data_IF_366227257852
#
_entry.id   IF_366227257852
#
_cell.length_a   1.000
_cell.length_b   1.000
_cell.length_c   1.000
_cell.angle_alpha   90.00
_cell.angle_beta   90.00
_cell.angle_gamma   90.00
#
_symmetry.space_group_name_H-M   'P 1'
#
loop_
_entity.id
_entity.type
_entity.pdbx_description
1 polymer ?
#
# COMPACT_ATOMS: atom_id res chain seq x y z
N UNK A 1 -10.73 49.29 2.05
CA UNK A 1 -9.52 49.18 2.04
C UNK A 1 -9.14 49.52 3.76
N UNK A 2 -9.69 50.48 3.81
CA UNK A 2 -8.87 50.69 5.20
C UNK A 2 -9.57 49.73 6.16
N UNK A 3 -10.64 49.85 6.33
CA UNK A 3 -11.68 48.53 6.59
C UNK A 3 -11.04 46.64 6.94
N UNK A 4 -10.84 46.86 5.63
CA UNK A 4 -10.22 45.44 4.95
C UNK A 4 -8.71 44.98 5.58
N UNK A 5 -7.70 46.21 5.66
CA UNK A 5 -6.58 46.31 5.82
C UNK A 5 -6.73 45.71 7.30
N UNK A 6 -7.65 46.56 8.34
CA UNK A 6 -7.45 46.45 9.92
C UNK A 6 -8.53 45.21 10.02
N UNK A 7 -9.03 44.23 9.24
CA UNK A 7 -9.35 43.17 9.47
C UNK A 7 -8.16 41.86 9.20
N UNK A 8 -7.54 42.07 7.95
CA UNK A 8 -6.52 41.65 8.17
C UNK A 8 -5.04 41.64 9.18
N UNK A 9 -4.99 42.37 9.68
CA UNK A 9 -3.99 42.72 10.62
C UNK A 9 -4.40 42.05 12.19
N UNK A 10 -5.97 42.08 12.37
CA UNK A 10 -6.37 41.66 13.25
C UNK A 10 -6.05 40.06 12.97
N UNK A 11 -6.29 39.23 12.07
CA UNK A 11 -6.10 37.97 11.48
C UNK A 11 -4.73 37.38 11.75
N UNK A 12 -4.15 38.58 11.11
CA UNK A 12 -3.04 38.16 11.68
C UNK A 12 -2.11 37.75 13.16
N UNK A 13 -3.01 38.79 14.05
CA UNK A 13 -2.35 38.88 15.56
C UNK A 13 -3.12 37.45 16.03
N UNK A 14 -4.11 37.16 15.77
CA UNK A 14 -4.73 35.99 16.19
C UNK A 14 -4.22 34.76 15.90
N UNK A 15 -2.75 34.56 15.11
CA UNK A 15 -1.70 33.35 14.94
C UNK A 15 -1.32 33.00 16.35
N UNK A 16 -0.91 34.00 16.91
CA UNK A 16 -0.56 33.82 18.30
C UNK A 16 -1.39 32.66 19.18
N UNK A 17 -2.68 32.30 18.62
CA UNK A 17 -3.61 31.24 19.38
C UNK A 17 -3.31 30.14 19.69
N UNK A 18 -2.34 29.80 17.63
CA UNK A 18 -1.85 28.53 17.91
C UNK A 18 -1.07 28.36 18.69
N UNK A 19 -0.80 29.05 19.71
CA UNK A 19 0.51 29.24 20.29
C UNK A 19 0.08 28.46 22.02
N UNK A 20 -1.26 28.60 22.25
CA UNK A 20 -2.19 28.35 23.04
C UNK A 20 -3.24 27.27 22.92
N UNK A 21 -2.98 26.00 22.80
CA UNK A 21 -4.21 25.34 21.96
C UNK A 21 -5.30 24.87 23.25
N UNK A 22 -4.97 25.07 24.30
CA UNK A 22 -5.47 25.12 25.89
C UNK A 22 -6.98 26.22 25.46
N UNK A 23 -6.57 27.13 25.24
CA UNK A 23 -7.73 28.32 24.73
C UNK A 23 -8.76 28.12 23.53
N UNK A 24 -8.65 27.29 22.77
CA UNK A 24 -9.07 26.81 21.77
C UNK A 24 -10.88 26.97 21.86
N UNK A 25 -11.06 26.61 23.18
CA UNK A 25 -12.72 26.63 23.67
C UNK A 25 -13.10 27.75 23.60
N UNK A 26 -12.60 28.98 23.91
CA UNK A 26 -12.98 29.97 23.53
C UNK A 26 -13.30 31.16 22.41
N UNK A 27 -12.57 30.31 21.21
CA UNK A 27 -12.92 30.46 19.49
C UNK A 27 -14.16 30.01 19.23
N UNK A 28 -14.59 28.80 19.63
CA UNK A 28 -15.97 28.29 19.81
C UNK A 28 -16.65 28.73 20.08
N UNK A 29 -16.76 28.98 21.57
CA UNK A 29 -17.47 29.63 22.44
C UNK A 29 -18.18 30.79 22.27
N UNK A 30 -16.90 31.48 21.53
CA UNK A 30 -17.01 32.82 21.05
C UNK A 30 -17.46 33.40 19.46
N UNK A 31 -18.26 32.13 18.53
CA UNK A 31 -18.71 31.68 17.32
C UNK A 31 -17.11 32.62 16.50
N UNK A 32 -16.16 31.92 16.75
CA UNK A 32 -14.89 32.67 16.22
C UNK A 32 -15.06 32.03 14.88
N UNK A 33 -14.62 30.83 15.31
CA UNK A 33 -14.61 29.61 14.34
C UNK A 33 -15.74 29.90 13.20
N UNK A 34 -16.76 30.23 13.40
CA UNK A 34 -17.86 30.83 12.43
C UNK A 34 -17.88 32.02 11.69
N UNK A 35 -17.03 32.74 12.35
CA UNK A 35 -16.71 34.25 11.59
C UNK A 35 -15.59 33.49 10.45
N UNK A 36 -14.90 32.89 10.95
CA UNK A 36 -13.31 32.56 10.12
C UNK A 36 -13.88 31.83 8.80
N UNK A 37 -14.59 31.13 9.26
CA UNK A 37 -15.45 29.97 8.23
C UNK A 37 -16.23 30.91 7.10
N UNK A 38 -16.98 31.95 7.42
CA UNK A 38 -17.31 32.72 6.56
C UNK A 38 -16.07 33.61 6.01
N UNK A 39 -14.99 34.18 5.65
CA UNK A 39 -13.47 34.81 6.03
C UNK A 39 -13.10 33.90 4.90
N UNK A 40 -13.17 33.46 4.09
CA UNK A 40 -12.44 32.06 2.95
C UNK A 40 -10.57 32.66 3.16
N UNK A 41 -10.56 34.30 3.43
CA UNK A 41 -9.29 34.56 3.65
C UNK A 41 -8.29 33.91 4.88
N UNK A 42 -9.26 33.41 5.86
CA UNK A 42 -8.07 32.98 6.93
C UNK A 42 -7.55 31.27 7.41
N UNK A 43 -7.45 31.11 5.38
CA UNK A 43 -6.47 29.86 5.35
C UNK A 43 -4.85 29.87 5.94
N UNK A 44 -4.23 30.94 5.95
CA UNK A 44 -2.77 30.40 6.41
C UNK A 44 -3.18 30.27 8.09
N UNK A 45 -3.63 31.37 8.89
CA UNK A 45 -4.37 31.02 10.23
C UNK A 45 -4.95 29.51 10.40
N UNK A 46 -6.02 29.22 9.57
CA UNK A 46 -6.37 27.97 9.85
C UNK A 46 -5.33 26.98 9.84
N UNK A 47 -4.31 26.87 9.13
CA UNK A 47 -3.05 25.63 8.73
C UNK A 47 -2.56 25.80 10.14
N UNK A 48 -1.99 27.38 10.84
CA UNK A 48 -1.81 27.28 12.05
C UNK A 48 -2.50 26.41 13.23
N UNK A 49 -3.86 27.10 13.56
CA UNK A 49 -4.34 26.17 14.43
C UNK A 49 -4.37 25.01 14.42
N UNK A 50 -4.44 24.10 13.03
CA UNK A 50 -4.81 22.96 12.77
C UNK A 50 -3.50 22.36 12.78
N UNK A 51 -2.12 22.82 13.07
CA UNK A 51 -0.82 22.47 12.95
C UNK A 51 -1.02 20.77 14.29
N UNK A 52 -0.42 19.91 13.35
CA UNK A 52 -0.48 18.50 14.38
C UNK A 52 0.76 18.15 15.20
N UNK A 53 1.57 19.22 15.35
CA UNK A 53 2.47 19.40 16.58
C UNK A 53 1.49 19.91 17.66
N UNK A 54 1.16 21.23 17.53
CA UNK A 54 -0.03 22.47 18.45
C UNK A 54 -1.30 21.31 18.48
N UNK A 55 -1.82 20.76 17.67
CA UNK A 55 -2.84 19.71 18.31
C UNK A 55 -2.66 18.85 19.39
N UNK A 56 -1.55 18.24 18.96
CA UNK A 56 -0.79 17.49 20.23
C UNK A 56 -0.69 18.21 21.94
N UNK A 57 -0.29 19.37 21.73
CA UNK A 57 0.27 19.95 22.72
C UNK A 57 -1.53 20.07 23.65
N UNK A 58 -2.51 20.18 23.49
CA UNK A 58 -3.92 19.88 24.38
C UNK A 58 -5.43 19.24 23.48
N UNK A 59 -4.87 17.80 23.47
CA UNK A 59 -5.82 17.14 23.04
C UNK A 59 -7.56 17.66 23.37
N UNK A 60 -7.84 18.05 24.48
CA UNK A 60 -9.27 18.77 24.62
C UNK A 60 -9.67 19.88 23.67
N UNK A 61 -8.67 21.33 23.22
CA UNK A 61 -8.51 22.04 23.27
C UNK A 61 -8.85 21.53 21.23
N UNK A 62 -7.67 21.10 21.07
CA UNK A 62 -8.13 20.43 19.57
C UNK A 62 -9.21 19.64 19.17
N UNK A 63 -9.87 18.71 19.89
CA UNK A 63 -10.96 17.88 19.81
C UNK A 63 -12.13 19.06 19.90
N UNK A 64 -11.95 20.04 20.38
CA UNK A 64 -13.26 20.55 20.09
C UNK A 64 -13.16 22.08 19.19
N UNK A 65 -12.25 22.33 18.49
CA UNK A 65 -11.94 23.19 17.45
C UNK A 65 -12.23 22.30 16.10
N UNK A 66 -11.65 20.87 16.37
CA UNK A 66 -11.96 20.24 14.81
C UNK A 66 -13.14 19.95 14.60
N UNK A 67 -13.93 19.29 15.90
CA UNK A 67 -15.31 19.21 16.16
C UNK A 67 -15.62 20.38 15.38
N UNK A 68 -15.57 22.16 15.58
CA UNK A 68 -16.52 23.01 15.32
C UNK A 68 -16.05 23.13 14.17
N UNK A 69 -15.36 23.18 13.39
CA UNK A 69 -14.55 22.99 12.20
C UNK A 69 -15.22 22.18 11.38
N UNK A 70 -15.24 20.80 12.16
CA UNK A 70 -16.10 19.59 10.99
C UNK A 70 -17.69 20.08 10.93
N UNK A 71 -18.06 20.44 11.73
CA UNK A 71 -19.73 21.05 11.71
C UNK A 71 -19.80 22.14 10.70
N UNK A 72 -19.01 22.57 11.32
CA UNK A 72 -19.22 23.84 9.78
C UNK A 72 -19.00 23.89 8.47
N UNK A 73 -18.80 22.82 8.21
CA UNK A 73 -18.27 22.16 6.69
C UNK A 73 -16.75 23.15 6.48
N UNK A 74 -16.27 22.69 6.81
CA UNK A 74 -14.87 23.28 6.26
C UNK A 74 -14.18 22.92 5.55
N UNK A 75 -14.09 22.26 5.19
CA UNK A 75 -13.45 20.94 4.16
C UNK A 75 -14.24 21.47 2.61
N UNK A 76 -16.03 21.45 2.47
CA UNK A 76 -16.57 22.35 1.94
C UNK A 76 -16.22 23.44 1.35
N UNK A 77 -16.19 24.36 2.32
CA UNK A 77 -16.04 25.91 2.07
C UNK A 77 -14.55 26.05 1.71
N UNK A 78 -13.30 25.26 1.86
CA UNK A 78 -12.00 25.19 1.43
C UNK A 78 -12.21 24.78 0.09
N UNK A 79 -12.96 23.81 -0.46
CA UNK A 79 -12.76 22.99 -1.56
C UNK A 79 -13.25 24.44 -2.89
N UNK A 80 -14.02 25.25 -2.18
CA UNK A 80 -15.32 26.01 -3.08
C UNK A 80 -14.51 27.55 -3.09
N UNK A 81 -13.39 27.29 -1.88
CA UNK A 81 -11.88 28.45 -1.84
C UNK A 81 -10.91 28.09 -3.44
N UNK A 82 -10.73 26.92 -3.35
CA UNK A 82 -9.50 26.51 -3.91
C UNK A 82 -10.08 26.29 -5.77
N UNK A 83 -11.38 26.64 -5.98
CA UNK A 83 -12.06 26.46 -7.38
C UNK A 83 -11.75 27.59 -7.85
N UNK A 84 -11.63 28.87 -7.26
CA UNK A 84 -11.25 30.18 -7.64
C UNK A 84 -10.03 30.69 -7.47
N UNK A 85 -9.48 30.09 -7.20
CA UNK A 85 -7.36 30.68 -6.79
C UNK A 85 -6.74 30.31 -8.20
N UNK A 86 -6.04 31.40 -8.89
CA UNK A 86 -5.09 31.15 -9.58
C UNK A 86 -3.57 30.91 -9.17
N UNK A 87 -3.28 29.43 -9.25
CA UNK A 87 -2.24 28.76 -9.20
C UNK A 87 -0.80 29.83 -10.10
N UNK A 88 -1.18 30.82 -10.80
CA UNK A 88 0.11 31.37 -11.93
C UNK A 88 0.51 32.39 -10.46
N UNK A 89 -0.90 32.71 -9.51
CA UNK A 89 0.53 34.05 -8.72
C UNK A 89 0.65 33.70 -7.36
N UNK A 90 1.56 33.45 -6.61
CA UNK A 90 1.94 33.03 -6.14
C UNK A 90 1.59 32.62 -5.00
N UNK A 91 0.72 33.94 -4.30
CA UNK A 91 0.54 33.82 -3.39
C UNK A 91 -0.89 33.09 -3.36
N UNK A 92 -1.36 33.02 -4.33
CA UNK A 92 -2.79 31.94 -4.33
C UNK A 92 -2.72 30.62 -4.53
N UNK A 93 -1.51 29.86 -4.96
CA UNK A 93 -0.76 28.82 -5.15
C UNK A 93 -0.46 28.59 -3.38
N UNK A 94 0.14 29.09 -2.84
CA UNK A 94 0.41 28.67 -1.39
C UNK A 94 -0.52 29.04 -0.48
N UNK A 95 -1.81 29.65 -1.20
CA UNK A 95 -3.47 29.29 -0.70
C UNK A 95 -3.93 28.15 -0.84
N UNK A 96 -3.45 27.14 -1.87
CA UNK A 96 -3.78 26.16 -2.11
C UNK A 96 -3.03 25.38 -1.51
N UNK A 97 -2.23 25.45 -0.97
CA UNK A 97 -1.25 24.27 -0.21
C UNK A 97 -1.60 24.45 1.14
N UNK A 98 -1.68 25.21 1.87
CA UNK A 98 -2.23 25.60 3.22
C UNK A 98 -3.41 25.31 3.13
N UNK A 99 -4.33 25.20 2.42
CA UNK A 99 -5.77 24.27 2.12
C UNK A 99 -5.57 22.56 2.49
N UNK A 100 -4.67 22.43 1.20
CA UNK A 100 -4.55 20.95 1.61
C UNK A 100 -3.84 20.52 3.02
N UNK A 101 -2.70 21.63 3.22
CA UNK A 101 -2.20 21.10 4.64
C UNK A 101 -3.47 21.19 5.88
N UNK A 102 -4.36 22.03 6.21
CA UNK A 102 -5.47 22.06 6.72
C UNK A 102 -6.33 20.54 6.81
N UNK A 103 -6.14 20.29 5.75
CA UNK A 103 -6.80 19.00 5.40
C UNK A 103 -6.06 17.78 5.84
N UNK A 104 -4.68 17.55 5.32
CA UNK A 104 -3.99 16.85 6.18
C UNK A 104 -3.77 16.19 7.48
N UNK A 105 -3.58 17.74 8.32
CA UNK A 105 -3.63 17.52 9.62
C UNK A 105 -5.01 17.14 10.31
N UNK A 106 -6.37 17.74 10.06
CA UNK A 106 -7.21 17.48 10.13
C UNK A 106 -7.47 15.60 10.22
N UNK A 107 -7.21 15.18 8.84
CA UNK A 107 -7.28 13.68 8.74
C UNK A 107 -6.16 13.10 9.49
N UNK A 108 -5.01 13.43 10.37
CA UNK A 108 -3.96 13.10 10.72
C UNK A 108 -4.28 12.66 12.28
N UNK A 109 -4.58 13.97 12.68
CA UNK A 109 -5.47 14.33 14.00
C UNK A 109 -7.03 12.92 14.25
N UNK A 110 -7.77 13.32 13.06
CA UNK A 110 -8.92 12.56 13.55
C UNK A 110 -9.35 11.72 12.06
N UNK A 111 -8.81 10.67 12.07
CA UNK A 111 -8.68 9.49 10.82
C UNK A 111 -10.32 9.36 10.30
N UNK A 112 -11.25 9.99 10.72
CA UNK A 112 -12.60 9.56 10.29
C UNK A 112 -13.04 10.56 8.95
N UNK A 113 -12.90 11.39 9.60
CA UNK A 113 -12.49 12.87 8.87
C UNK A 113 -12.54 12.59 7.09
N UNK A 114 -11.53 12.20 6.77
CA UNK A 114 -11.26 11.87 5.68
C UNK A 114 -12.29 10.78 4.62
N UNK A 115 -13.60 10.69 5.04
CA UNK A 115 -14.86 10.23 4.15
C UNK A 115 -15.60 10.99 3.92
N UNK A 116 -15.46 12.17 4.90
CA UNK A 116 -16.34 13.11 4.74
C UNK A 116 -16.02 14.40 3.99
N UNK A 117 -14.22 14.76 4.05
CA UNK A 117 -14.02 15.45 3.40
C UNK A 117 -13.53 15.15 1.99
N UNK A 118 -13.83 13.93 1.74
CA UNK A 118 -13.54 13.37 0.26
C UNK A 118 -14.88 13.45 -0.31
N UNK A 119 -16.10 13.64 0.01
CA UNK A 119 -17.70 13.46 0.00
C UNK A 119 -18.19 15.01 -0.26
N UNK A 120 -17.26 16.08 0.40
CA UNK A 120 -17.67 17.39 0.60
C UNK A 120 -16.52 17.93 -0.67
N UNK A 121 -16.36 17.32 -1.86
CA UNK A 121 -16.33 17.75 -2.86
C UNK A 121 -14.48 17.54 -3.01
N UNK A 122 -13.81 17.44 -2.25
CA UNK A 122 -12.15 17.41 -2.38
C UNK A 122 -11.49 16.15 -2.95
N UNK A 123 -12.46 14.90 -3.26
CA UNK A 123 -11.99 13.90 -3.89
C UNK A 123 -11.90 14.39 -5.55
N UNK A 124 -13.48 15.15 -6.07
CA UNK A 124 -13.67 15.60 -6.86
C UNK A 124 -12.55 16.94 -7.40
N UNK A 125 -12.12 17.80 -6.73
CA UNK A 125 -11.35 18.38 -6.88
C UNK A 125 -9.69 18.13 -7.18
N UNK A 126 -9.14 17.73 -6.06
CA UNK A 126 -8.14 16.35 -6.45
C UNK A 126 -8.33 15.21 -7.53
N UNK A 127 -8.60 14.33 -8.10
CA UNK A 127 -8.71 13.89 -9.29
C UNK A 127 -9.04 14.71 -10.55
N UNK A 128 -9.74 16.32 -10.27
CA UNK A 128 -9.42 17.11 -12.06
C UNK A 128 -8.22 17.50 -11.49
N UNK A 129 -7.77 18.26 -10.77
CA UNK A 129 -6.53 18.36 -10.27
C UNK A 129 -5.26 17.76 -11.53
N UNK A 130 -5.15 16.44 -10.43
CA UNK A 130 -3.95 15.40 -11.33
C UNK A 130 -4.63 15.15 -12.27
N UNK A 131 -5.03 15.16 -13.17
CA UNK A 131 -5.21 15.19 -14.62
C UNK A 131 -4.58 16.41 -15.81
N UNK A 132 -4.50 17.90 -14.58
CA UNK A 132 -4.08 18.93 -15.73
C UNK A 132 -2.64 18.74 -15.85
N UNK A 133 -1.63 17.56 -15.23
CA UNK A 133 -0.46 17.96 -16.04
C UNK A 133 1.01 18.80 -15.34
N UNK A 134 0.09 20.01 -14.77
CA UNK A 134 0.85 20.75 -14.02
C UNK A 134 0.61 20.95 -12.54
N UNK A 135 1.19 19.58 -12.40
CA UNK A 135 0.97 18.68 -10.80
C UNK A 135 2.16 19.60 -9.98
N UNK A 136 2.35 20.48 -8.92
CA UNK A 136 2.92 20.94 -7.78
C UNK A 136 3.23 20.06 -6.96
N UNK A 137 4.51 19.48 -6.51
CA UNK A 137 5.12 18.55 -5.91
C UNK A 137 4.34 18.22 -4.74
N UNK A 138 3.61 19.34 -4.37
CA UNK A 138 3.55 19.25 -2.96
C UNK A 138 2.01 18.93 -2.24
N UNK A 139 1.77 18.21 -3.48
CA UNK A 139 0.01 17.47 -2.75
C UNK A 139 0.67 15.72 -2.30
N UNK A 140 1.11 15.92 -0.84
CA UNK A 140 1.30 15.01 -0.23
C UNK A 140 0.85 14.43 0.45
N UNK A 141 -0.67 14.04 -0.75
CA UNK A 141 -1.90 12.77 0.18
C UNK A 141 -1.89 11.54 0.05
N UNK A 142 -0.28 11.72 1.64
CA UNK A 142 0.43 10.02 2.06
C UNK A 142 -0.53 9.19 2.34
N UNK A 143 -0.92 8.45 2.16
CA UNK A 143 -1.66 7.59 3.22
C UNK A 143 -2.78 7.79 4.15
N UNK A 144 -3.97 8.27 3.49
CA UNK A 144 -5.25 7.63 4.41
C UNK A 144 -6.69 7.84 3.60
N UNK A 145 -6.57 7.17 2.79
CA UNK A 145 -7.62 6.43 2.05
C UNK A 145 -8.46 5.41 2.51
N UNK A 146 -9.19 5.71 3.04
CA UNK A 146 -10.66 4.58 3.37
C UNK A 146 -11.21 3.86 2.98
N UNK A 147 -11.81 2.68 2.99
CA UNK A 147 -12.89 1.90 2.24
C UNK A 147 -13.49 2.64 1.85
N UNK A 148 -14.09 3.69 1.97
CA UNK A 148 -15.36 4.43 1.56
C UNK A 148 -14.60 5.43 0.60
N UNK A 149 -13.11 6.08 0.72
CA UNK A 149 -12.85 6.71 -0.01
C UNK A 149 -12.00 6.32 -1.64
N UNK A 150 -11.79 4.87 -1.55
CA UNK A 150 -11.65 3.90 -2.61
C UNK A 150 -12.62 3.88 -3.36
N UNK A 151 -14.23 3.02 -2.77
CA UNK A 151 -15.33 3.09 -2.97
C UNK A 151 -15.31 4.80 -4.11
N UNK A 152 -15.36 5.47 -3.68
CA UNK A 152 -15.97 6.49 -4.54
C UNK A 152 -14.85 7.58 -5.24
N UNK A 153 -13.30 7.15 -5.00
CA UNK A 153 -12.35 7.47 -6.06
C UNK A 153 -12.32 6.56 -7.28
N UNK A 154 -13.25 5.07 -7.02
CA UNK A 154 -13.20 4.51 -8.14
C UNK A 154 -14.58 4.35 -8.84
N UNK A 155 -15.83 5.29 -8.32
CA UNK A 155 -17.12 5.40 -8.91
C UNK A 155 -16.97 7.15 -9.82
N UNK A 156 -15.93 7.37 -9.24
CA UNK A 156 -15.57 9.23 -10.31
C UNK A 156 -14.42 8.67 -11.72
N UNK A 157 -14.29 7.44 -11.95
CA UNK A 157 -13.38 7.18 -12.67
C UNK A 157 -12.25 7.08 -12.38
N UNK A 158 -11.90 7.33 -10.72
CA UNK A 158 -10.22 7.71 -10.65
C UNK A 158 -9.23 7.03 -10.93
N UNK A 159 -9.33 5.69 -11.11
CA UNK A 159 -8.74 4.37 -11.58
C UNK A 159 -7.94 4.93 -12.72
N UNK A 160 -8.87 5.15 -14.00
CA UNK A 160 -8.31 5.56 -15.15
C UNK A 160 -7.28 6.83 -15.25
N UNK A 161 -8.12 8.13 -14.28
CA UNK A 161 -7.10 8.98 -13.85
C UNK A 161 -5.61 8.75 -13.27
N UNK A 162 -5.40 7.86 -12.15
CA UNK A 162 -4.45 7.09 -11.93
C UNK A 162 -3.34 6.17 -12.83
N UNK A 163 -3.86 5.52 -13.89
CA UNK A 163 -3.49 4.88 -14.85
C UNK A 163 -3.28 5.82 -16.02
N UNK A 164 -4.13 6.83 -16.25
CA UNK A 164 -3.08 7.94 -17.34
C UNK A 164 -2.23 8.43 -16.57
N UNK A 165 -2.21 9.16 -15.44
CA UNK A 165 -0.43 10.23 -15.33
C UNK A 165 0.43 9.13 -15.16
N UNK A 166 0.07 7.73 -14.32
CA UNK A 166 1.36 6.63 -13.90
C UNK A 166 1.65 6.14 -16.03
N UNK A 167 0.66 6.16 -16.92
CA UNK A 167 1.62 5.92 -18.34
C UNK A 167 2.25 6.62 -19.22
N UNK A 168 2.63 8.16 -18.31
CA UNK A 168 3.60 8.67 -18.38
C UNK A 168 5.13 8.57 -18.15
N UNK A 169 5.15 7.80 -17.14
CA UNK A 169 6.58 7.12 -16.65
C UNK A 169 6.82 5.65 -17.45
N UNK A 170 5.85 5.22 -18.39
CA UNK A 170 6.00 4.24 -19.14
C UNK A 170 7.37 3.75 -19.79
N UNK A 171 7.72 4.77 -20.44
CA UNK A 171 9.38 4.91 -21.18
C UNK A 171 10.21 5.76 -20.85
N UNK A 172 10.02 7.07 -19.51
CA UNK A 172 10.24 7.99 -18.87
C UNK A 172 11.20 7.66 -17.76
N UNK A 173 11.86 7.85 -17.42
CA UNK A 173 12.18 8.03 -15.84
C UNK A 173 11.83 9.69 -15.30
N UNK A 174 11.42 9.88 -14.10
CA UNK A 174 10.80 10.95 -13.80
C UNK A 174 12.45 12.23 -13.57
N UNK A 175 12.34 12.68 -14.29
CA UNK A 175 13.27 14.52 -14.21
C UNK A 175 13.55 14.99 -13.12
N UNK A 176 12.62 14.94 -12.05
CA UNK A 176 13.10 15.71 -11.23
C UNK A 176 12.69 14.53 -9.48
N UNK A 177 13.20 14.76 -8.27
CA UNK A 177 13.04 13.85 -7.52
C UNK A 177 11.21 14.46 -6.99
N UNK A 178 10.97 15.35 -7.36
CA UNK A 178 9.84 15.74 -6.90
C UNK A 178 9.13 15.63 -7.83
N UNK A 179 9.32 15.48 -8.92
CA UNK A 179 8.10 13.98 -10.25
C UNK A 179 8.04 12.85 -9.64
N UNK A 180 9.18 12.03 -9.08
CA UNK A 180 9.75 10.91 -8.76
C UNK A 180 8.80 10.40 -7.56
N UNK A 181 8.77 11.36 -6.57
CA UNK A 181 8.31 10.94 -5.33
C UNK A 181 6.29 11.56 -5.49
N UNK A 182 6.34 12.02 -6.87
CA UNK A 182 4.74 12.69 -7.38
C UNK A 182 4.27 10.97 -8.07
N UNK A 183 5.14 10.52 -8.63
CA UNK A 183 4.77 8.92 -9.22
C UNK A 183 5.12 7.77 -8.09
N UNK A 184 5.57 7.63 -6.93
CA UNK A 184 5.29 7.14 -6.13
C UNK A 184 3.72 7.16 -5.29
N UNK A 185 3.28 8.73 -5.16
CA UNK A 185 2.61 8.43 -4.24
C UNK A 185 0.82 8.05 -5.29
N UNK A 186 1.19 8.08 -6.99
CA UNK A 186 0.44 7.65 -7.83
C UNK A 186 0.18 6.18 -7.51
N UNK A 187 1.55 5.68 -7.39
CA UNK A 187 1.24 4.03 -7.06
C UNK A 187 0.87 3.89 -5.88
N UNK A 188 1.19 4.43 -4.76
CA UNK A 188 0.46 3.94 -3.21
C UNK A 188 -0.80 4.32 -3.42
N UNK A 189 -1.41 5.20 -4.06
CA UNK A 189 -3.28 5.10 -3.99
C UNK A 189 -3.43 4.54 -4.81
N UNK A 190 -2.77 3.99 -6.10
CA UNK A 190 -3.61 3.13 -7.04
C UNK A 190 -3.54 1.79 -6.16
N UNK A 191 -2.37 1.26 -5.57
CA UNK A 191 -2.18 -0.16 -4.26
C UNK A 191 -3.14 0.35 -3.58
N UNK A 192 -3.47 1.07 -2.65
CA UNK A 192 -4.81 1.47 -1.42
C UNK A 192 -5.99 0.95 -2.16
N UNK A 193 -6.23 1.76 -3.53
CA UNK A 193 -7.55 1.78 -4.39
C UNK A 193 -7.62 -0.18 -4.32
N UNK A 194 -6.71 -1.02 -5.04
CA UNK A 194 -6.90 -2.21 -4.84
C UNK A 194 -7.28 -3.10 -4.04
N UNK A 195 -7.09 -2.87 -2.71
CA UNK A 195 -7.63 -3.02 -1.64
C UNK A 195 -8.59 -3.40 -1.75
N UNK A 196 -9.52 -2.47 -2.08
CA UNK A 196 -11.19 -2.79 -2.66
C UNK A 196 -11.37 -3.71 -3.79
N UNK A 197 -12.23 -4.51 -3.83
CA UNK A 197 -12.57 -5.88 -4.70
C UNK A 197 -13.44 -5.17 -6.36
N UNK A 198 -14.15 -3.86 -5.74
CA UNK A 198 -14.88 -3.47 -7.00
C UNK A 198 -13.53 -2.73 -7.80
N UNK A 199 -12.60 -1.88 -7.49
CA UNK A 199 -11.74 -1.18 -8.04
C UNK A 199 -10.29 -2.44 -9.10
N UNK A 200 -10.38 -3.70 -8.56
CA UNK A 200 -9.90 -4.41 -9.50
C UNK A 200 -10.48 -4.60 -10.95
N UNK A 201 -12.03 -4.76 -10.92
CA UNK A 201 -12.28 -4.90 -12.21
C UNK A 201 -12.65 -3.28 -13.13
N UNK A 202 -12.40 -2.43 -12.11
CA UNK A 202 -12.28 -1.04 -13.05
C UNK A 202 -10.57 -1.13 -13.40
N UNK A 203 -9.82 -1.61 -12.55
CA UNK A 203 -8.24 -1.98 -13.30
C UNK A 203 -8.31 -2.27 -14.46
N UNK A 204 -8.89 -3.71 -14.05
CA UNK A 204 -9.09 -4.39 -15.48
C UNK A 204 -9.46 -3.60 -16.60
N UNK A 205 -10.51 -3.03 -16.95
CA UNK A 205 -11.17 -2.37 -17.31
C UNK A 205 -10.29 -0.98 -18.21
N UNK A 206 -9.61 -0.84 -17.44
CA UNK A 206 -8.54 0.71 -17.51
C UNK A 206 -7.24 -0.20 -17.91
N UNK A 207 -6.94 -1.14 -18.59
CA UNK A 207 -6.02 -1.90 -19.20
C UNK A 207 -4.83 -1.44 -18.39
N UNK A 208 -4.83 -1.99 -16.59
CA UNK A 208 -3.97 -1.51 -15.66
C UNK A 208 -2.60 -2.57 -15.73
N UNK A 209 -2.93 -4.19 -16.18
CA UNK A 209 -2.10 -5.53 -16.50
C UNK A 209 -1.93 -4.77 -17.45
N UNK A 210 -1.70 -4.16 -18.67
CA UNK A 210 -0.90 -4.45 -19.58
C UNK A 210 -0.06 -3.25 -19.49
N UNK A 211 -0.65 -1.84 -18.75
CA UNK A 211 0.46 -0.46 -18.82
C UNK A 211 1.96 -1.50 -17.34
N UNK A 212 1.18 -2.16 -16.05
CA UNK A 212 1.87 -2.13 -15.65
C UNK A 212 3.22 -3.17 -16.17
N UNK A 213 2.79 -4.36 -17.06
CA UNK A 213 3.38 -5.26 -17.67
C UNK A 213 4.38 -4.76 -18.72
N UNK A 214 4.17 -3.34 -19.44
CA UNK A 214 4.82 -2.78 -19.93
C UNK A 214 5.98 -2.17 -18.91
N UNK A 215 5.57 -1.69 -18.04
CA UNK A 215 6.65 -0.42 -17.07
C UNK A 215 8.23 -1.73 -16.89
N UNK A 216 7.55 -3.23 -16.22
CA UNK A 216 8.32 -4.27 -15.99
C UNK A 216 9.43 -4.27 -17.42
N UNK A 217 8.68 -4.48 -18.50
CA UNK A 217 9.24 -4.67 -19.82
C UNK A 217 10.54 -3.86 -20.15
N UNK A 218 9.72 -2.15 -19.54
CA UNK A 218 11.28 -0.84 -20.02
C UNK A 218 11.89 -0.50 -19.21
N UNK A 219 11.60 -1.62 -18.10
CA UNK A 219 13.00 -1.63 -16.84
C UNK A 219 13.63 -0.07 -16.44
N UNK A 220 12.72 0.81 -16.37
CA UNK A 220 12.45 2.27 -15.98
C UNK A 220 12.28 2.06 -14.04
N UNK A 221 12.51 3.59 -13.61
CA UNK A 221 12.14 3.49 -11.94
C UNK A 221 10.64 2.93 -11.46
N UNK A 222 9.60 3.43 -12.73
CA UNK A 222 8.61 2.84 -12.00
C UNK A 222 8.50 1.62 -12.16
N UNK A 223 9.53 0.44 -12.70
CA UNK A 223 9.23 -1.01 -12.79
C UNK A 223 8.90 -1.78 -11.14
N UNK A 224 9.70 -0.86 -10.40
CA UNK A 224 9.11 -1.59 -8.85
C UNK A 224 7.87 -1.53 -8.43
N UNK A 225 7.03 -0.12 -8.52
CA UNK A 225 5.51 0.02 -8.07
C UNK A 225 5.02 -0.42 -9.02
N UNK A 226 5.48 -1.08 -10.38
CA UNK A 226 4.43 -1.52 -10.78
C UNK A 226 4.29 -3.05 -10.91
N UNK A 227 5.47 -3.72 -10.25
CA UNK A 227 5.30 -4.98 -9.54
C UNK A 227 4.35 -4.86 -8.34
N UNK A 228 4.54 -4.01 -7.62
CA UNK A 228 3.82 -4.03 -6.36
C UNK A 228 2.54 -3.56 -6.93
N UNK A 229 2.09 -2.89 -7.68
CA UNK A 229 0.62 -2.81 -8.14
C UNK A 229 0.19 -3.88 -8.94
N UNK A 230 0.77 -5.19 -9.35
CA UNK A 230 0.56 -6.58 -10.09
C UNK A 230 0.19 -7.27 -8.94
N UNK A 231 1.07 -7.32 -7.94
CA UNK A 231 0.62 -8.27 -6.50
C UNK A 231 -0.93 -7.64 -5.96
N UNK A 232 -0.99 -6.50 -5.67
CA UNK A 232 -2.62 -6.06 -4.80
C UNK A 232 -3.74 -6.21 -5.59
N UNK A 233 -3.19 -6.01 -7.13
CA UNK A 233 -4.27 -6.71 -8.53
C UNK A 233 -4.64 -8.15 -8.49
N UNK A 234 -3.79 -8.60 -8.40
CA UNK A 234 -3.63 -10.71 -8.20
C UNK A 234 -4.06 -11.46 -6.66
N UNK A 235 -3.81 -10.77 -5.67
CA UNK A 235 -4.38 -11.12 -4.69
C UNK A 235 -5.31 -11.65 -3.98
N UNK A 236 -5.60 -12.79 -3.74
CA UNK A 236 -6.46 -13.13 -3.11
C UNK A 236 -7.82 -13.89 -4.47
N UNK A 237 -8.96 -14.35 -3.59
CA UNK A 237 -10.37 -14.62 -4.92
C UNK A 237 -10.56 -13.39 -5.93
N UNK A 238 -10.97 -12.58 -5.62
CA UNK A 238 -11.02 -11.12 -6.28
C UNK A 238 -10.33 -11.18 -7.10
N UNK A 239 -8.99 -11.43 -7.10
CA UNK A 239 -8.02 -11.31 -7.94
C UNK A 239 -7.73 -11.86 -9.78
N UNK A 240 -8.78 -13.29 -9.19
CA UNK A 240 -9.07 -13.90 -10.39
C UNK A 240 -8.73 -13.67 -11.63
N UNK A 241 -9.92 -12.99 -12.22
CA UNK A 241 -9.83 -12.19 -13.37
C UNK A 241 -8.54 -11.44 -13.98
N UNK A 242 -7.97 -10.98 -12.72
CA UNK A 242 -6.31 -10.35 -12.96
C UNK A 242 -5.66 -11.14 -13.53
N UNK A 243 -5.25 -12.23 -12.58
CA UNK A 243 -4.69 -13.49 -13.03
C UNK A 243 -4.68 -14.10 -14.46
N UNK A 244 -6.08 -14.30 -15.10
CA UNK A 244 -5.95 -14.89 -16.06
C UNK A 244 -6.37 -14.07 -17.29
N UNK A 245 -6.37 -12.64 -17.09
CA UNK A 245 -5.97 -11.31 -17.95
C UNK A 245 -4.32 -11.37 -18.09
N UNK A 246 -3.51 -11.38 -17.20
CA UNK A 246 -2.03 -11.32 -17.05
C UNK A 246 -1.68 -12.21 -17.66
N UNK A 247 -2.14 -13.51 -17.55
CA UNK A 247 -1.64 -14.66 -18.66
C UNK A 247 -1.53 -14.28 -20.18
N UNK A 248 -3.08 -14.11 -20.42
CA UNK A 248 -3.27 -13.49 -21.52
C UNK A 248 -2.51 -12.44 -22.36
N UNK A 249 -1.75 -11.31 -21.40
CA UNK A 249 -1.34 -10.02 -22.07
C UNK A 249 0.06 -10.95 -21.87
N UNK A 250 0.88 -11.54 -22.19
CA UNK A 250 1.77 -12.63 -22.08
C UNK A 250 2.82 -12.27 -20.74
N UNK A 251 2.37 -12.02 -19.69
CA UNK A 251 2.78 -11.45 -18.02
C UNK A 251 3.83 -12.88 -17.80
N UNK A 252 3.52 -13.51 -18.72
CA UNK A 252 4.48 -14.75 -17.96
C UNK A 252 5.67 -15.10 -18.60
N UNK A 253 6.11 -14.44 -20.03
CA UNK A 253 7.02 -14.16 -20.55
C UNK A 253 7.83 -12.61 -19.60
N UNK A 254 7.63 -12.12 -18.81
CA UNK A 254 7.74 -10.88 -17.76
C UNK A 254 8.15 -11.27 -16.47
N UNK A 255 7.41 -12.01 -16.09
CA UNK A 255 7.40 -12.13 -14.26
C UNK A 255 8.64 -13.35 -14.32
N UNK A 256 8.37 -14.31 -15.31
CA UNK A 256 9.35 -15.58 -14.25
C UNK A 256 11.11 -14.89 -15.29
N UNK A 257 11.06 -14.07 -15.86
CA UNK A 257 12.67 -13.27 -15.76
C UNK A 257 13.26 -12.35 -14.64
N UNK A 258 11.84 -12.22 -13.81
CA UNK A 258 12.48 -11.86 -12.53
C UNK A 258 12.15 -12.56 -11.31
N UNK A 259 12.12 -13.54 -11.53
CA UNK A 259 11.95 -15.15 -10.69
C UNK A 259 13.05 -15.52 -10.73
N UNK A 260 13.59 -15.77 -11.89
CA UNK A 260 15.32 -16.20 -12.16
C UNK A 260 16.23 -15.32 -11.72
N UNK A 261 15.90 -14.16 -11.85
CA UNK A 261 17.15 -12.94 -11.42
C UNK A 261 16.47 -12.06 -11.17
N UNK A 262 16.24 -11.39 -9.61
CA UNK A 262 16.49 -10.46 -9.19
C UNK A 262 17.72 -9.27 -9.46
N UNK A 263 16.87 -7.83 -9.69
CA UNK A 263 17.58 -6.96 -10.13
C UNK A 263 18.28 -6.71 -9.13
N UNK A 264 20.03 -5.91 -9.24
CA UNK A 264 20.17 -5.20 -8.45
C UNK A 264 19.94 -3.73 -8.48
N UNK A 265 20.27 -3.50 -7.21
CA UNK A 265 19.57 -1.73 -6.67
C UNK A 265 20.43 -1.39 -7.70
N UNK A 266 19.31 0.26 -8.38
CA UNK A 266 19.74 1.09 -9.16
C UNK A 266 20.54 1.97 -8.24
N UNK A 267 19.83 2.42 -6.90
CA UNK A 267 20.03 3.35 -6.00
C UNK A 267 19.83 3.20 -4.94
N UNK A 268 20.32 3.79 -3.96
CA UNK A 268 20.61 3.94 -2.23
C UNK A 268 18.72 4.13 -2.02
N UNK A 269 18.22 4.34 -2.56
CA UNK A 269 16.68 4.77 -2.24
C UNK A 269 15.48 2.93 -3.02
N UNK A 270 16.55 2.11 -3.62
CA UNK A 270 15.86 1.47 -4.36
C UNK A 270 15.23 0.45 -3.38
N UNK A 271 14.26 -0.12 -3.94
CA UNK A 271 13.20 -1.59 -3.24
C UNK A 271 14.56 -2.83 -2.87
N UNK A 272 14.36 -3.40 -1.61
CA UNK A 272 15.07 -4.71 -1.18
C UNK A 272 15.15 -5.80 -2.41
N UNK A 273 16.48 -6.40 -2.26
CA UNK A 273 16.13 -7.74 -2.88
C UNK A 273 14.82 -8.85 -2.34
N UNK A 274 14.76 -8.65 -1.15
CA UNK A 274 13.99 -9.39 -0.33
C UNK A 274 11.89 -8.36 -0.72
N UNK A 275 12.05 -7.09 -0.91
CA UNK A 275 11.01 -6.81 -1.02
C UNK A 275 10.31 -7.15 -2.78
N UNK A 276 11.19 -7.63 -3.91
CA UNK A 276 11.31 -7.85 -5.22
C UNK A 276 11.24 -9.46 -4.58
N UNK A 277 11.61 -10.17 -4.54
CA UNK A 277 11.26 -11.62 -4.68
C UNK A 277 10.44 -11.50 -3.43
N UNK A 278 9.68 -11.17 -2.58
CA UNK A 278 9.02 -11.31 -2.26
C UNK A 278 7.23 -10.59 -3.15
N UNK A 279 7.46 -10.05 -3.95
CA UNK A 279 6.12 -9.57 -4.58
C UNK A 279 6.01 -10.28 -5.76
N UNK A 280 7.32 -11.09 -6.53
CA UNK A 280 7.58 -11.40 -7.53
C UNK A 280 7.04 -12.83 -7.10
N UNK A 281 6.80 -13.46 -5.48
CA UNK A 281 6.31 -15.10 -5.09
C UNK A 281 5.13 -14.61 -5.17
N UNK A 282 4.74 -13.59 -4.44
CA UNK A 282 3.00 -13.01 -4.03
C UNK A 282 2.17 -13.25 -5.41
N UNK A 283 2.33 -12.90 -6.63
CA UNK A 283 2.31 -12.68 -7.74
C UNK A 283 2.10 -14.42 -8.25
N UNK A 284 3.09 -14.93 -8.12
CA UNK A 284 3.54 -16.31 -8.95
C UNK A 284 2.62 -17.66 -7.66
N UNK A 285 2.39 -17.19 -6.22
CA UNK A 285 1.59 -17.81 -5.33
C UNK A 285 0.17 -17.45 -5.55
N UNK A 286 -0.29 -15.92 -6.52
CA UNK A 286 -2.01 -15.85 -6.38
C UNK A 286 -2.44 -16.03 -8.01
N UNK A 287 -1.04 -16.31 -8.98
CA UNK A 287 -1.36 -17.25 -10.25
C UNK A 287 -1.86 -18.74 -9.93
N UNK A 288 -1.01 -19.20 -9.28
CA UNK A 288 -1.07 -20.66 -9.04
C UNK A 288 -2.74 -20.56 -8.40
N UNK A 289 -3.10 -20.36 -7.49
CA UNK A 289 -4.05 -20.53 -6.48
C UNK A 289 -5.23 -20.28 -7.54
N UNK A 290 -5.37 -19.11 -8.12
CA UNK A 290 -6.69 -19.01 -8.99
C UNK A 290 -6.67 -19.05 -10.48
N UNK A 291 -5.60 -19.27 -11.26
CA UNK A 291 -5.28 -19.92 -12.56
C UNK A 291 -6.31 -20.80 -12.62
N UNK A 292 -6.95 -21.44 -13.51
CA UNK A 292 -7.43 -22.40 -14.19
C UNK A 292 -7.47 -22.92 -15.87
N UNK A 293 -7.56 -24.09 -15.79
CA UNK A 293 -8.25 -24.67 -17.34
C UNK A 293 -6.91 -23.86 -18.16
N UNK A 294 -6.89 -23.52 -19.41
CA UNK A 294 -5.54 -23.30 -20.46
C UNK A 294 -4.65 -22.58 -19.58
N UNK A 295 -4.89 -21.15 -19.02
CA UNK A 295 -4.10 -20.27 -18.57
C UNK A 295 -3.27 -20.92 -17.05
N UNK A 296 -3.46 -22.17 -16.65
CA UNK A 296 -2.92 -22.59 -15.57
C UNK A 296 -1.97 -23.57 -15.65
N UNK A 297 -2.28 -24.67 -17.21
CA UNK A 297 -1.30 -25.08 -18.08
C UNK A 297 -0.53 -24.40 -18.38
N UNK A 298 -0.86 -23.32 -19.14
CA UNK A 298 0.30 -22.61 -19.54
C UNK A 298 1.44 -22.24 -18.29
N UNK A 299 0.90 -21.50 -16.99
CA UNK A 299 1.81 -21.40 -15.80
C UNK A 299 2.26 -23.09 -15.44
N UNK A 300 1.96 -23.61 -15.01
CA UNK A 300 2.38 -25.08 -14.97
C UNK A 300 3.88 -25.40 -15.97
N UNK A 301 3.70 -25.13 -17.34
CA UNK A 301 4.77 -25.23 -18.31
C UNK A 301 5.73 -24.16 -18.07
N UNK A 302 5.88 -23.38 -17.74
CA UNK A 302 7.06 -22.60 -17.65
C UNK A 302 8.22 -23.14 -16.35
N UNK A 303 7.06 -24.00 -15.30
CA UNK A 303 7.64 -25.05 -14.26
C UNK A 303 8.56 -26.08 -14.73
N UNK A 304 7.99 -26.57 -15.95
CA UNK A 304 8.72 -27.42 -16.32
C UNK A 304 9.90 -27.38 -17.56
N UNK A 305 9.74 -26.13 -18.16
CA UNK A 305 11.04 -25.78 -18.98
C UNK A 305 12.42 -25.85 -18.88
N UNK A 306 13.27 -26.04 -19.60
CA UNK A 306 14.58 -25.94 -19.47
C UNK A 306 15.17 -27.18 -18.58
N UNK A 307 14.98 -27.97 -18.37
CA UNK A 307 14.88 -29.38 -17.25
C UNK A 307 14.41 -28.67 -15.84
N UNK A 308 13.35 -27.89 -15.61
CA UNK A 308 12.76 -27.66 -14.49
C UNK A 308 13.49 -26.35 -13.94
N UNK A 309 14.09 -25.53 -14.77
CA UNK A 309 15.39 -24.90 -13.42
C UNK A 309 14.60 -23.68 -12.73
N UNK A 310 13.23 -23.60 -13.08
CA UNK A 310 12.29 -22.91 -12.48
C UNK A 310 11.66 -23.46 -11.00
N UNK A 311 11.57 -24.83 -10.66
CA UNK A 311 11.62 -25.62 -9.35
C UNK A 311 12.98 -25.61 -9.15
N UNK A 312 14.13 -25.39 -9.80
CA UNK A 312 15.65 -25.74 -9.51
C UNK A 312 16.08 -23.54 -8.08
N UNK A 313 15.59 -23.09 -9.02
CA UNK A 313 15.54 -21.76 -8.53
C UNK A 313 14.72 -21.42 -7.44
N UNK A 314 13.46 -21.70 -7.68
CA UNK A 314 12.10 -22.20 -6.38
C UNK A 314 12.97 -22.54 -4.89
N UNK A 315 13.84 -23.88 -5.12
CA UNK A 315 14.47 -24.39 -4.08
C UNK A 315 15.70 -23.61 -3.43
N UNK A 316 16.19 -22.78 -4.65
CA UNK A 316 17.21 -21.88 -3.98
C UNK A 316 17.13 -21.28 -2.97
N UNK A 317 15.92 -20.46 -3.63
CA UNK A 317 15.23 -19.56 -2.81
C UNK A 317 14.70 -19.32 -1.44
N UNK A 318 14.40 -21.03 -1.20
CA UNK A 318 13.65 -21.51 0.06
C UNK A 318 15.05 -22.04 0.85
N UNK A 319 16.06 -22.38 0.33
CA UNK A 319 16.94 -22.94 1.03
C UNK A 319 17.59 -21.36 1.72
N UNK A 320 17.43 -20.27 0.90
CA UNK A 320 18.12 -18.78 1.12
C UNK A 320 17.02 -18.56 2.53
N UNK A 321 15.99 -18.24 2.09
CA UNK A 321 14.96 -18.08 3.57
C UNK A 321 14.97 -18.83 4.32
N UNK A 322 14.76 -19.98 4.42
CA UNK A 322 14.52 -20.94 5.56
C UNK A 322 16.29 -20.93 6.33
N UNK A 323 17.26 -21.00 6.04
CA UNK A 323 18.30 -20.46 6.51
C UNK A 323 17.96 -19.32 7.34
N UNK A 324 18.11 -18.47 6.69
CA UNK A 324 17.95 -16.74 7.38
C UNK A 324 16.51 -16.78 8.96
N UNK A 325 15.20 -17.25 8.29
CA UNK A 325 14.34 -17.69 9.28
C UNK A 325 15.10 -18.68 11.00
N UNK A 326 15.73 -19.41 9.77
CA UNK A 326 16.19 -20.44 11.05
C UNK A 326 16.98 -19.93 12.32
N UNK A 327 18.36 -18.97 11.49
CA UNK A 327 19.08 -18.37 12.50
C UNK A 327 17.94 -16.64 13.27
N UNK A 328 17.06 -16.75 12.76
CA UNK A 328 16.44 -15.63 13.58
C UNK A 328 15.81 -16.40 14.83
N UNK A 329 14.57 -17.31 14.37
CA UNK A 329 14.25 -18.54 15.04
C UNK A 329 15.01 -18.42 16.51
N UNK A 330 16.92 -19.25 16.22
CA UNK A 330 17.71 -19.33 17.27
C UNK A 330 18.14 -18.41 18.05
N UNK A 331 18.10 -17.11 17.27
CA UNK A 331 18.37 -16.31 18.21
C UNK A 331 17.51 -15.83 18.91
N UNK A 332 16.31 -15.73 18.58
CA UNK A 332 14.65 -15.72 19.32
C UNK A 332 14.94 -16.63 20.87
N UNK A 333 14.80 -17.68 20.11
CA UNK A 333 14.98 -19.11 21.36
C UNK A 333 16.12 -18.86 22.60
N UNK A 334 17.38 -18.34 21.80
CA UNK A 334 17.92 -17.71 23.02
C UNK A 334 17.43 -16.58 23.72
N UNK A 335 17.28 -15.82 23.25
CA UNK A 335 16.60 -14.55 23.81
C UNK A 335 15.56 -14.78 25.02
N UNK A 336 14.53 -15.62 24.57
CA UNK A 336 13.80 -16.21 25.25
C UNK A 336 13.75 -17.11 26.60
N UNK A 337 15.04 -17.65 26.71
CA UNK A 337 16.05 -18.74 27.83
C UNK A 337 15.90 -17.63 28.50
N UNK A 338 17.08 -16.48 28.00
CA UNK A 338 17.23 -15.38 28.46
C UNK A 338 16.50 -14.61 29.52
N UNK A 339 15.82 -14.62 28.71
CA UNK A 339 14.26 -13.80 30.19
C UNK A 339 13.87 -14.42 31.24
N UNK A 340 13.61 -15.62 30.64
CA UNK A 340 12.81 -16.87 31.53
C UNK A 340 14.33 -16.74 32.97
N UNK A 341 15.28 -16.73 32.79
CA UNK A 341 16.65 -16.75 33.27
C UNK A 341 16.66 -15.52 34.36
N UNK A 342 16.06 -14.11 33.80
CA UNK A 342 16.12 -12.98 34.57
C UNK A 342 14.55 -13.07 35.01
N UNK A 343 13.91 -14.10 34.84
CA UNK A 343 12.38 -13.51 35.59
C UNK A 343 11.55 -12.79 34.94
N UNK A 344 11.97 -12.36 33.75
CA UNK A 344 10.87 -11.69 32.52
C UNK A 344 9.69 -12.40 32.40
N UNK A 345 8.72 -12.24 31.98
CA UNK A 345 7.30 -12.76 31.97
C UNK A 345 7.20 -12.15 30.01
N UNK A 346 7.48 -13.22 29.27
CA UNK A 346 6.75 -13.29 28.14
C UNK A 346 5.43 -12.76 27.78
N UNK A 347 4.94 -11.23 27.50
CA UNK A 347 3.62 -10.82 27.22
C UNK A 347 3.29 -11.03 25.30
N UNK A 348 2.30 -10.81 25.40
CA UNK A 348 2.07 -10.90 23.68
C UNK A 348 2.76 -9.58 22.75
N UNK A 349 3.17 -9.07 23.43
CA UNK A 349 3.86 -7.79 23.15
C UNK A 349 5.62 -7.91 22.38
N UNK A 350 6.13 -8.61 23.31
CA UNK A 350 7.06 -9.48 23.28
C UNK A 350 7.00 -10.23 21.96
N UNK A 351 5.78 -11.57 22.10
CA UNK A 351 5.48 -12.21 20.65
C UNK A 351 5.46 -11.75 19.50
N UNK A 352 4.88 -10.11 19.17
CA UNK A 352 5.01 -9.47 18.15
C UNK A 352 6.10 -8.88 17.71
N UNK A 353 6.93 -8.32 18.32
CA UNK A 353 8.25 -8.21 18.46
C UNK A 353 9.00 -9.34 17.57
N UNK A 354 9.31 -10.64 18.40
CA UNK A 354 10.08 -12.15 17.74
C UNK A 354 9.10 -12.25 16.35
N UNK A 355 7.77 -12.10 16.10
CA UNK A 355 6.83 -12.38 15.05
C UNK A 355 7.85 -10.94 13.93
N UNK A 356 7.52 -9.86 14.16
CA UNK A 356 8.26 -8.50 13.80
C UNK A 356 9.82 -9.19 12.74
N UNK A 357 9.90 -9.70 13.73
CA UNK A 357 11.88 -10.14 13.83
C UNK A 357 12.01 -11.35 12.41
N UNK A 358 10.86 -12.11 12.64
CA UNK A 358 11.01 -13.07 11.62
C UNK A 358 10.38 -12.85 10.13
N UNK A 359 9.43 -11.90 9.87
CA UNK A 359 8.99 -11.20 8.64
C UNK A 359 10.50 -10.55 8.28
N UNK A 360 11.14 -9.75 9.68
CA UNK A 360 12.09 -9.29 8.57
C UNK A 360 13.64 -10.08 7.97
N UNK A 361 13.38 -11.18 8.36
CA UNK A 361 14.34 -12.55 7.77
C UNK A 361 13.67 -13.31 6.99
N UNK A 362 12.77 -12.86 6.78
CA UNK A 362 12.15 -13.08 5.13
C UNK A 362 11.15 -14.25 5.92
N UNK A 363 10.79 -14.26 6.98
CA UNK A 363 9.00 -15.57 6.53
C UNK A 363 7.93 -15.13 5.65
N UNK A 364 7.84 -14.38 5.14
CA UNK A 364 6.34 -14.33 4.47
C UNK A 364 7.15 -14.43 3.23
N UNK A 365 8.04 -14.09 2.50
CA UNK A 365 8.69 -15.17 1.35
C UNK A 365 8.69 -16.45 1.76
N UNK A 366 9.25 -17.24 2.73
CA UNK A 366 9.86 -18.20 2.91
C UNK A 366 8.46 -18.90 2.98
N UNK A 367 7.16 -18.97 3.20
CA UNK A 367 5.81 -19.14 3.62
C UNK A 367 5.40 -18.93 1.59
N UNK A 368 5.62 -17.78 1.29
CA UNK A 368 4.84 -17.86 -0.53
C UNK A 368 5.83 -19.14 -1.29
N UNK A 369 7.03 -19.65 -1.06
CA UNK A 369 7.50 -20.57 -1.41
C UNK A 369 7.60 -21.72 -1.25
N UNK A 370 7.09 -22.22 0.13
CA UNK A 370 6.38 -23.20 0.70
C UNK A 370 5.22 -23.47 -0.44
N UNK A 371 3.90 -22.25 -0.28
CA UNK A 371 2.58 -22.40 -0.94
C UNK A 371 3.07 -22.82 -2.39
N UNK A 372 3.86 -22.15 -3.58
CA UNK A 372 4.33 -22.20 -4.93
C UNK A 372 4.94 -23.74 -5.05
N UNK A 373 5.67 -24.11 -3.62
CA UNK A 373 6.33 -26.07 -3.68
C UNK A 373 5.18 -26.77 -3.76
N UNK A 374 3.89 -26.64 -2.62
CA UNK A 374 3.37 -27.80 -2.76
C UNK A 374 2.19 -27.84 -3.74
N UNK A 375 1.99 -26.27 -4.57
CA UNK A 375 1.18 -26.14 -5.35
C UNK A 375 1.33 -27.02 -6.64
N UNK A 376 2.50 -26.45 -6.56
CA UNK A 376 3.08 -27.09 -7.94
C UNK A 376 3.66 -28.33 -7.99
N UNK A 377 4.12 -29.22 -6.63
CA UNK A 377 3.84 -30.73 -6.59
C UNK A 377 2.40 -31.51 -6.29
N UNK A 378 1.35 -30.60 -5.96
CA UNK A 378 -0.07 -31.12 -6.25
C UNK A 378 -0.79 -30.76 -7.64
N UNK A 379 -0.45 -30.61 -8.75
CA UNK A 379 -0.30 -30.18 -9.79
C UNK A 379 -0.82 -31.58 -10.95
N UNK A 380 -0.24 -32.36 -9.92
CA UNK A 380 -0.71 -33.51 -11.26
C UNK A 380 0.58 -34.19 -12.11
N UNK A 381 1.53 -33.22 -12.37
CA UNK A 381 2.68 -33.02 -13.11
C UNK A 381 3.61 -33.97 -11.92
N UNK A 382 3.79 -35.11 -12.69
CA UNK A 382 4.75 -35.73 -12.04
C UNK A 382 6.37 -35.46 -11.96
N UNK A 383 6.93 -34.75 -13.05
CA UNK A 383 7.93 -34.22 -13.36
C UNK A 383 8.45 -33.06 -11.87
N UNK A 384 7.81 -32.61 -11.80
CA UNK A 384 7.45 -31.48 -10.87
C UNK A 384 8.12 -32.01 -9.15
N UNK A 385 6.80 -32.84 -9.04
CA UNK A 385 6.93 -33.37 -7.68
C UNK A 385 8.11 -33.75 -7.42
N UNK A 386 9.06 -35.12 -8.71
CA UNK A 386 10.10 -35.55 -8.20
C UNK A 386 10.82 -34.74 -8.30
N UNK A 387 11.13 -33.30 -8.97
CA UNK A 387 11.97 -32.62 -8.83
C UNK A 387 12.41 -32.15 -7.49
N UNK A 388 11.19 -31.34 -7.02
CA UNK A 388 11.12 -30.94 -5.70
C UNK A 388 11.81 -32.06 -4.50
N UNK A 389 11.34 -32.87 -4.74
CA UNK A 389 11.54 -34.40 -3.34
C UNK A 389 13.09 -34.47 -3.74
N UNK A 390 13.80 -34.67 -4.99
CA UNK A 390 15.03 -34.66 -5.24
C UNK A 390 16.01 -33.75 -4.75
N UNK A 391 15.35 -32.33 -5.05
CA UNK A 391 16.28 -31.37 -4.31
C UNK A 391 16.40 -31.38 -2.72
N UNK A 392 14.90 -31.57 -2.52
CA UNK A 392 14.94 -32.06 -0.52
C UNK A 392 15.45 -32.85 -0.28
N UNK A 393 16.14 -33.88 -1.17
CA UNK A 393 16.61 -35.51 -0.34
C UNK A 393 18.27 -35.02 -0.35
N UNK A 394 18.69 -34.40 -1.72
CA UNK A 394 20.06 -33.76 -2.13
C UNK A 394 20.88 -33.26 -1.25
N UNK A 395 20.05 -32.16 -0.31
CA UNK A 395 20.36 -30.77 0.39
C UNK A 395 19.88 -31.34 1.80
N UNK A 396 19.60 -32.05 1.85
CA UNK A 396 18.92 -32.80 3.38
C UNK A 396 18.12 -31.76 4.02
N UNK A 397 17.23 -31.63 3.31
CA UNK A 397 15.74 -30.70 3.08
C UNK A 397 14.46 -31.62 4.00
N UNK A 398 13.98 -31.21 4.86
CA UNK A 398 12.51 -32.30 4.78
C UNK A 398 11.32 -31.68 4.98
N UNK A 399 10.92 -32.77 4.49
CA UNK A 399 9.28 -32.02 3.60
C UNK A 399 8.22 -31.65 5.18
N UNK A 400 8.73 -32.27 6.45
CA UNK A 400 8.42 -32.11 7.94
C UNK A 400 8.34 -30.47 8.44
N UNK A 401 9.27 -29.93 7.51
CA UNK A 401 9.62 -28.80 7.72
C UNK A 401 8.69 -27.63 6.93
N UNK A 402 8.74 -28.02 5.34
CA UNK A 402 7.73 -27.30 4.66
C UNK A 402 6.18 -27.82 5.00
N UNK A 403 5.72 -28.84 5.42
CA UNK A 403 4.18 -28.87 6.10
C UNK A 403 3.97 -27.78 7.35
N UNK A 404 5.43 -27.53 8.10
CA UNK A 404 5.09 -27.24 9.18
C UNK A 404 4.51 -25.71 8.96
N UNK A 405 5.56 -25.55 7.78
CA UNK A 405 5.27 -23.43 7.55
C UNK A 405 4.10 -23.36 7.10
N UNK A 406 3.93 -24.35 6.19
CA UNK A 406 2.31 -24.50 5.84
C UNK A 406 1.42 -24.37 6.68
N UNK A 407 1.55 -24.97 7.83
CA UNK A 407 0.19 -25.25 8.43
C UNK A 407 0.55 -23.80 9.84
N UNK A 408 1.60 -23.14 9.81
CA UNK A 408 1.72 -21.73 10.28
C UNK A 408 1.25 -20.38 9.24
N UNK A 409 1.45 -20.84 8.06
CA UNK A 409 0.68 -20.00 6.87
C UNK A 409 -0.65 -20.30 6.81
N UNK A 410 -1.34 -21.31 6.94
CA UNK A 410 -2.79 -21.38 7.11
C UNK A 410 -3.58 -20.82 8.24
N UNK A 411 -2.45 -21.19 9.45
CA UNK A 411 -3.15 -20.43 10.74
C UNK A 411 -3.45 -18.38 10.71
N UNK A 412 -2.40 -17.96 9.82
CA UNK A 412 -2.49 -16.60 9.79
C UNK A 412 -3.05 -16.07 8.46
N UNK A 413 -3.56 -16.54 7.63
CA UNK A 413 -4.46 -16.75 6.12
C UNK A 413 -5.88 -15.91 6.72
N UNK A 414 -6.06 -14.80 5.94
CA UNK A 414 -7.90 -14.53 5.71
C UNK A 414 -7.84 -13.14 6.58
N UNK A 415 -6.85 -12.65 7.42
CA UNK A 415 -7.14 -11.35 8.26
C UNK A 415 -7.74 -10.37 7.38
N UNK A 416 -8.72 -9.98 8.24
CA UNK A 416 -9.89 -9.13 7.98
C UNK A 416 -11.38 -9.43 6.83
N UNK A 417 -10.95 -10.67 6.55
CA UNK A 417 -12.20 -11.37 5.53
C UNK A 417 -13.07 -12.45 6.83
N UNK A 418 -14.00 -12.62 6.08
CA UNK A 418 -15.28 -13.43 7.30
C UNK A 418 -14.68 -14.77 7.58
N UNK A 419 -15.06 -15.35 8.49
CA UNK A 419 -14.57 -16.42 9.20
C UNK A 419 -14.69 -17.70 8.26
N UNK A 420 -15.86 -18.03 7.46
CA UNK A 420 -16.39 -18.72 6.60
C UNK A 420 -15.21 -18.68 5.43
N UNK A 421 -14.85 -17.85 5.12
CA UNK A 421 -13.31 -17.58 4.25
C UNK A 421 -12.43 -18.14 4.75
N UNK A 422 -12.00 -17.66 6.01
CA UNK A 422 -10.79 -18.17 6.71
C UNK A 422 -10.77 -19.83 7.11
N UNK A 423 -12.00 -20.01 7.20
CA UNK A 423 -11.81 -21.82 7.28
C UNK A 423 -12.00 -22.38 6.08
N UNK A 424 -12.75 -22.28 5.17
CA UNK A 424 -12.14 -22.58 3.70
C UNK A 424 -10.72 -22.76 2.99
N UNK A 425 -10.45 -21.13 3.28
CA UNK A 425 -8.47 -21.11 3.30
C UNK A 425 -7.87 -22.18 3.64
N UNK A 426 -7.95 -21.90 5.53
CA UNK A 426 -7.61 -22.86 5.86
C UNK A 426 -7.35 -24.33 5.21
N UNK A 427 -8.45 -24.91 5.58
CA UNK A 427 -8.72 -26.36 4.90
C UNK A 427 -8.39 -26.51 3.52
N UNK A 428 -8.21 -25.45 2.65
CA UNK A 428 -7.59 -25.83 1.42
C UNK A 428 -6.08 -25.47 1.45
N UNK A 429 -5.63 -25.52 2.16
CA UNK A 429 -4.31 -25.13 2.29
C UNK A 429 -3.74 -26.32 3.05
N UNK A 430 -4.73 -26.68 3.52
CA UNK A 430 -3.96 -28.14 4.94
C UNK A 430 -3.97 -29.14 3.92
N UNK A 431 -5.07 -29.03 3.28
CA UNK A 431 -5.00 -30.59 2.15
C UNK A 431 -4.00 -30.37 1.17
N UNK A 432 -3.49 -29.02 0.67
CA UNK A 432 -1.82 -29.52 -0.10
C UNK A 432 -0.96 -30.08 0.81
N UNK A 433 -1.02 -29.09 1.84
CA UNK A 433 -0.07 -30.10 2.75
C UNK A 433 0.24 -30.89 2.92
N UNK A 434 -0.72 -31.75 3.28
CA UNK A 434 -1.20 -33.29 3.64
C UNK A 434 -1.24 -33.83 2.89
N UNK A 435 -1.30 -33.69 0.94
CA UNK A 435 -0.71 -34.45 0.05
C UNK A 435 0.39 -34.45 -0.91
N UNK A 436 1.20 -33.41 0.13
CA UNK A 436 2.36 -33.09 -0.02
C UNK A 436 3.80 -34.20 0.02
#
# INVERSE_FOLDING_TARGET
MESELDLNDIIQEMHVIATMPDLYHLLVELNAVHSLLGLLTVVDLLQELTDIDTLNESEEGAEVLIEALHEGQVVALLVQNMERLDEQVKEEADGIYNTLAIVENMAEFRPGLCTEAAQQGLMQWLLKRIKVRTWSPRINYKNRVTTATRELLGEMDGIDVLLQQLSVFKRHNPNTAEEQEMMENLFDALCSCLMLSSNRDRFLKGEGLQLMNLMLREKKLSRTSALKVLDHAMIGPEGADNCHKFVDVLGLRTIFPLFMKTPKKMKKTGTSEKEHEEHVCSVIASMLRNLKSQQRTRLLNKFTENDCEKVDRLMELYFKYLEAVQQADKRIEGEKHDMVRRGEILDETMEDEFYLRRLDAGLFVLQLLCYIMVEISNSGVSQLQQRVHQILNIRGGSVKVVRHIMREYAESIGDGKSEEFKEAERKRIMDLADNF
#
